data_IF_361363688306
#
_entry.id   IF_361363688306
#
_cell.length_a   1.000
_cell.length_b   1.000
_cell.length_c   1.000
_cell.angle_alpha   90.00
_cell.angle_beta   90.00
_cell.angle_gamma   90.00
#
_symmetry.space_group_name_H-M   'P 1'
#
loop_
_entity.id
_entity.type
_entity.pdbx_description
1 polymer ?
#
# COMPACT_ATOMS: atom_id res chain seq x y z
N UNK A 1 30.81 9.08 3.01
CA UNK A 1 30.03 8.38 2.22
C UNK A 1 30.43 8.57 1.10
N UNK A 2 30.80 7.61 0.22
CA UNK A 2 30.81 7.95 -1.42
C UNK A 2 29.62 7.61 -1.99
N UNK A 3 28.47 7.19 -1.63
CA UNK A 3 27.14 6.96 -2.26
C UNK A 3 26.32 5.81 -1.81
N UNK A 4 24.94 5.90 -2.03
CA UNK A 4 24.09 4.98 -1.61
C UNK A 4 23.58 4.53 -2.84
N UNK A 5 23.00 2.99 -2.61
CA UNK A 5 22.01 2.55 -3.29
C UNK A 5 20.81 2.36 -2.92
N UNK A 6 19.56 2.04 -2.87
CA UNK A 6 18.72 1.29 -2.77
C UNK A 6 17.72 1.32 -3.95
N UNK A 7 17.83 0.02 -3.59
CA UNK A 7 16.82 -1.12 -4.28
C UNK A 7 15.44 -1.89 -4.00
N UNK A 8 14.44 -1.45 -4.00
CA UNK A 8 13.63 -2.07 -3.23
C UNK A 8 13.20 -1.40 -2.20
N UNK A 9 13.65 -0.13 -1.45
CA UNK A 9 13.86 0.16 0.03
C UNK A 9 12.49 0.92 0.20
N UNK A 10 12.03 0.51 1.24
CA UNK A 10 10.98 1.37 2.08
C UNK A 10 11.31 2.05 3.40
N UNK A 11 11.83 2.85 2.37
CA UNK A 11 11.88 3.92 3.40
C UNK A 11 11.09 4.80 3.67
N UNK A 12 11.05 6.04 4.76
CA UNK A 12 9.73 6.90 5.16
C UNK A 12 8.37 6.34 4.92
N UNK A 13 8.00 5.03 5.82
CA UNK A 13 7.17 4.44 5.07
C UNK A 13 5.57 5.12 5.15
N UNK A 14 5.73 6.07 5.80
CA UNK A 14 3.99 7.19 5.98
C UNK A 14 4.23 7.46 4.61
N UNK A 15 4.88 8.33 4.04
CA UNK A 15 5.07 9.27 3.47
C UNK A 15 4.87 8.49 1.61
N UNK A 16 5.65 7.74 1.64
CA UNK A 16 4.96 5.87 0.32
C UNK A 16 3.61 5.94 0.30
N UNK A 17 3.42 5.34 1.98
CA UNK A 17 1.79 4.54 1.71
C UNK A 17 0.78 5.31 1.71
N UNK A 18 0.94 6.54 1.96
CA UNK A 18 -0.33 7.92 2.41
C UNK A 18 -0.53 8.55 0.96
N UNK A 19 0.32 8.24 0.22
CA UNK A 19 -0.12 8.40 -1.54
C UNK A 19 -1.18 6.74 -2.28
N UNK A 20 -1.07 5.75 -1.53
CA UNK A 20 -1.53 4.36 -2.09
C UNK A 20 -2.87 4.72 -2.42
N UNK A 21 -3.76 5.59 -2.04
CA UNK A 21 -5.19 5.80 -2.28
C UNK A 21 -4.71 6.79 -3.65
N UNK A 22 -4.18 7.37 -4.13
CA UNK A 22 -4.32 8.68 -5.01
C UNK A 22 -3.48 7.49 -6.00
N UNK A 23 -3.11 6.82 -6.06
CA UNK A 23 -1.77 5.67 -6.93
C UNK A 23 -3.16 4.83 -7.57
N UNK A 24 -3.84 4.02 -6.32
CA UNK A 24 -4.89 3.25 -6.83
C UNK A 24 -6.01 3.78 -7.76
N UNK A 25 -6.62 5.43 -7.40
CA UNK A 25 -7.49 5.66 -7.90
C UNK A 25 -7.08 6.54 -9.37
N UNK A 26 -5.97 6.75 -9.63
CA UNK A 26 -4.85 6.75 -11.14
C UNK A 26 -5.07 5.59 -12.14
N UNK A 27 -4.63 4.56 -11.32
CA UNK A 27 -4.72 3.22 -12.06
C UNK A 27 -6.21 2.94 -12.18
N UNK A 28 -7.40 3.40 -11.99
CA UNK A 28 -8.52 3.17 -12.37
C UNK A 28 -9.04 2.01 -11.55
N UNK A 29 -8.42 2.03 -10.45
CA UNK A 29 -8.84 0.63 -9.67
C UNK A 29 -9.87 0.94 -8.77
N UNK A 30 -9.50 2.11 -8.06
CA UNK A 30 -10.82 3.15 -7.33
C UNK A 30 -11.85 3.71 -8.12
N UNK A 31 -13.18 3.84 -7.41
CA UNK A 31 -14.03 5.10 -7.80
C UNK A 31 -13.53 6.34 -7.01
N UNK A 32 -14.22 7.21 -6.83
CA UNK A 32 -14.17 8.02 -6.26
C UNK A 32 -14.32 8.57 -4.63
N UNK A 33 -15.68 7.47 -4.41
CA UNK A 33 -16.28 7.32 -3.27
C UNK A 33 -14.86 6.40 -2.48
N UNK A 34 -14.69 5.15 -2.84
CA UNK A 34 -13.49 4.40 -2.40
C UNK A 34 -12.34 4.83 -2.32
N UNK A 35 -11.71 6.05 -3.31
CA UNK A 35 -10.28 6.71 -2.41
C UNK A 35 -11.04 7.42 -1.68
N UNK A 36 -12.05 7.81 -1.16
CA UNK A 36 -12.39 9.02 0.09
C UNK A 36 -12.54 7.46 1.26
N UNK A 37 -12.57 6.74 0.94
CA UNK A 37 -12.64 5.93 2.13
C UNK A 37 -11.57 5.85 2.41
N UNK A 38 -10.47 5.39 1.74
CA UNK A 38 -9.20 5.02 1.64
C UNK A 38 -9.03 5.91 2.46
N UNK A 39 -8.82 7.18 1.96
CA UNK A 39 -8.07 8.74 2.89
C UNK A 39 -8.57 9.06 4.17
N UNK A 40 -9.70 8.09 4.48
CA UNK A 40 -10.28 8.72 5.73
C UNK A 40 -9.40 7.40 6.70
N UNK A 41 -9.11 6.26 6.19
CA UNK A 41 -8.04 5.00 6.81
C UNK A 41 -6.79 5.64 6.85
N UNK A 42 -6.09 6.71 5.92
CA UNK A 42 -5.12 7.53 5.71
C UNK A 42 -4.66 8.16 7.06
N UNK A 43 -5.59 9.14 7.02
CA UNK A 43 -5.79 10.19 8.25
C UNK A 43 -5.64 9.50 9.47
N UNK A 44 -6.63 8.46 9.91
CA UNK A 44 -6.59 7.71 11.04
C UNK A 44 -4.65 7.15 11.33
N UNK A 45 -4.27 6.91 10.11
CA UNK A 45 -2.83 6.67 10.32
C UNK A 45 -2.06 7.87 10.11
N UNK A 46 -1.82 9.31 10.01
CA UNK A 46 -1.37 10.02 9.93
C UNK A 46 -1.46 10.42 11.49
N UNK A 47 -2.71 10.19 12.20
CA UNK A 47 -2.80 10.42 13.59
C UNK A 47 -2.01 9.52 14.21
N UNK A 48 -1.99 8.71 14.07
CA UNK A 48 -1.43 7.82 15.06
C UNK A 48 0.46 7.69 14.39
N UNK A 49 0.93 8.09 13.75
CA UNK A 49 2.00 8.92 13.41
C UNK A 49 2.46 9.63 14.35
N UNK A 50 1.79 10.69 14.32
CA UNK A 50 1.89 11.94 15.12
C UNK A 50 1.80 11.28 16.61
N UNK A 51 1.39 9.84 17.14
CA UNK A 51 1.25 10.02 18.49
C UNK A 51 2.32 8.64 18.18
N UNK A 52 3.38 8.42 17.90
CA UNK A 52 3.97 7.53 17.35
C UNK A 52 3.62 5.94 17.79
N UNK A 53 2.56 5.76 17.38
CA UNK A 53 1.73 4.67 18.02
C UNK A 53 2.38 3.50 16.42
N UNK A 54 2.95 2.97 16.50
CA UNK A 54 3.50 2.55 15.30
C UNK A 54 2.59 0.93 14.79
N UNK A 55 2.14 0.30 15.69
CA UNK A 55 1.50 -0.81 15.78
C UNK A 55 0.15 -0.69 15.33
N UNK A 56 -0.82 0.50 15.61
CA UNK A 56 -1.91 1.09 15.27
C UNK A 56 -1.89 1.71 13.55
N UNK A 57 -0.16 2.47 13.69
CA UNK A 57 -0.03 2.68 12.26
C UNK A 57 0.27 1.62 11.18
N UNK A 58 0.76 0.63 11.44
CA UNK A 58 0.74 -0.58 10.75
C UNK A 58 -0.46 -1.40 10.56
N UNK A 59 -1.60 -1.84 11.20
CA UNK A 59 -2.94 -1.76 10.93
C UNK A 59 -3.49 -0.83 9.92
N UNK A 60 -3.53 0.35 10.25
CA UNK A 60 -4.27 1.02 9.36
C UNK A 60 -3.54 1.28 7.81
N UNK A 61 -2.28 0.99 7.60
CA UNK A 61 -2.32 0.66 6.55
C UNK A 61 -2.37 -0.39 5.55
N UNK A 62 -2.27 -1.66 6.14
CA UNK A 62 -2.90 -2.73 6.36
C UNK A 62 -4.12 -2.79 5.75
N UNK A 63 -4.96 -2.44 6.59
CA UNK A 63 -6.58 -1.95 6.41
C UNK A 63 -6.76 -1.44 5.19
N UNK A 64 -6.07 -0.18 4.67
CA UNK A 64 -6.03 0.34 3.86
C UNK A 64 -5.54 -0.46 2.50
N UNK A 65 -4.91 -1.00 2.39
CA UNK A 65 -4.13 -1.80 1.22
C UNK A 65 -5.13 -2.87 0.93
N UNK A 66 -5.71 -3.48 2.29
CA UNK A 66 -6.75 -4.80 1.93
C UNK A 66 -7.90 -3.95 1.45
N UNK A 67 -8.39 -2.95 1.81
CA UNK A 67 -10.09 -2.21 1.12
C UNK A 67 -9.68 -1.89 0.13
N UNK A 68 -8.53 -1.62 -0.81
CA UNK A 68 -8.00 -1.08 -2.34
C UNK A 68 -8.16 -2.84 -3.00
N UNK A 69 -6.92 -3.42 -2.73
CA UNK A 69 -7.39 -5.56 -3.23
C UNK A 69 -8.66 -5.48 -3.46
N UNK A 70 -9.58 -5.40 -2.30
CA UNK A 70 -11.05 -5.85 -2.01
C UNK A 70 -11.96 -5.05 -3.34
N UNK A 71 -12.22 -3.68 -3.25
CA UNK A 71 -12.59 -3.17 -4.15
C UNK A 71 -12.36 -3.28 -5.39
N UNK A 72 -10.91 -3.10 -5.95
CA UNK A 72 -9.90 -3.13 -7.00
C UNK A 72 -10.61 -4.85 -7.95
N UNK A 73 -11.56 -5.73 -7.25
CA UNK A 73 -11.84 -7.15 -7.62
C UNK A 73 -10.52 -8.35 -6.98
N UNK A 74 -10.48 -8.14 -6.10
CA UNK A 74 -9.12 -9.10 -5.28
C UNK A 74 -7.89 -9.25 -6.66
N UNK A 75 -7.21 -8.26 -7.37
CA UNK A 75 -6.32 -8.42 -7.76
C UNK A 75 -5.19 -8.11 -7.05
N UNK A 76 -4.09 -8.99 -6.93
CA UNK A 76 -2.38 -8.41 -6.92
C UNK A 76 -1.60 -7.52 -7.00
N UNK A 77 -1.75 -6.79 -5.75
CA UNK A 77 -1.03 -5.69 -5.75
C UNK A 77 0.51 -5.58 -6.34
N UNK A 78 0.99 -6.60 -6.65
CA UNK A 78 2.61 -6.66 -6.95
C UNK A 78 2.27 -6.19 -8.67
N UNK A 79 1.27 -7.31 -8.97
CA UNK A 79 0.71 -7.43 -10.80
C UNK A 79 -0.77 -7.40 -10.86
N UNK A 80 -1.43 -6.25 -11.28
CA UNK A 80 -2.73 -5.98 -11.34
C UNK A 80 -3.36 -6.36 -12.84
N UNK A 81 -2.72 -6.97 -13.32
CA UNK A 81 -3.16 -8.14 -14.52
C UNK A 81 -3.67 -9.51 -14.16
N UNK A 82 -3.54 -10.13 -12.77
CA UNK A 82 -3.43 -11.18 -12.30
C UNK A 82 -4.57 -11.21 -10.93
N UNK A 83 -5.31 -12.22 -11.09
CA UNK A 83 -6.05 -12.15 -9.97
C UNK A 83 -5.63 -13.07 -8.97
N UNK A 84 -5.59 -13.19 -7.50
CA UNK A 84 -5.69 -13.43 -6.30
C UNK A 84 -4.11 -13.49 -5.66
N UNK A 85 -4.08 -14.48 -4.89
CA UNK A 85 -2.35 -14.47 -4.21
C UNK A 85 -1.99 -15.14 -5.47
N UNK A 86 -0.91 -14.41 -5.90
CA UNK A 86 0.31 -14.75 -6.65
C UNK A 86 1.29 -15.03 -5.53
N UNK A 87 0.81 -16.75 -5.58
CA UNK A 87 2.06 -17.10 -4.90
C UNK A 87 3.75 -17.00 -5.47
N UNK A 88 4.40 -15.83 -5.12
CA UNK A 88 5.79 -15.49 -5.89
C UNK A 88 6.42 -16.83 -5.55
N UNK A 89 6.79 -17.94 -6.58
CA UNK A 89 7.76 -19.00 -6.47
C UNK A 89 8.95 -18.55 -7.03
N UNK A 90 9.60 -17.98 -6.48
CA UNK A 90 11.00 -17.57 -6.37
C UNK A 90 11.96 -19.02 -6.40
N UNK A 91 11.77 -19.27 -7.68
CA UNK A 91 12.80 -20.36 -8.80
C UNK A 91 14.19 -19.94 -8.05
N UNK A 92 15.05 -20.47 -7.17
CA UNK A 92 16.33 -20.07 -6.91
C UNK A 92 17.00 -21.22 -7.99
N UNK A 93 17.30 -21.13 -9.21
CA UNK A 93 18.24 -21.50 -9.92
C UNK A 93 19.59 -21.74 -9.51
N UNK A 94 20.63 -22.84 -8.78
CA UNK A 94 21.79 -22.76 -8.27
C UNK A 94 22.42 -23.00 -9.19
#
# INVERSE_FOLDING_TARGET
MKGVVLANAFTAPYDILSEMGNFAFHLSLLDYQERMKVETILLRAAKNNGKQDYLALHNDFHSALDYIVEQAGNVNYFDIRVDGEYECKIIFYF
#
